data_IF_397474332242
#
_entry.id   IF_397474332242
#
_cell.length_a   1.000
_cell.length_b   1.000
_cell.length_c   1.000
_cell.angle_alpha   90.00
_cell.angle_beta   90.00
_cell.angle_gamma   90.00
#
_symmetry.space_group_name_H-M   'P 1'
#
loop_
_entity.id
_entity.type
_entity.pdbx_description
1 polymer ?
#
# COMPACT_ATOMS: atom_id res chain seq x y z
N UNK A 1 6.38 -0.29 7.50
CA UNK A 1 4.91 0.10 7.29
C UNK A 1 5.23 1.82 7.92
N UNK A 2 5.13 2.92 7.34
CA UNK A 2 5.05 4.40 8.04
C UNK A 2 3.76 5.03 7.51
N UNK A 3 3.11 5.76 9.06
CA UNK A 3 2.27 6.74 8.91
C UNK A 3 2.49 8.23 8.72
N UNK A 4 2.48 8.86 7.83
CA UNK A 4 3.73 10.15 7.50
C UNK A 4 3.09 11.09 8.44
N UNK A 5 1.90 11.77 9.05
CA UNK A 5 1.14 12.69 9.44
C UNK A 5 1.28 12.57 10.86
N UNK A 6 1.70 14.16 10.85
CA UNK A 6 1.98 14.52 12.29
C UNK A 6 0.76 14.94 12.58
N UNK A 7 0.45 15.20 14.31
CA UNK A 7 -0.28 14.91 14.93
C UNK A 7 -1.74 14.45 14.58
N UNK A 8 -2.03 13.67 13.20
CA UNK A 8 -3.26 13.00 13.46
C UNK A 8 -3.85 12.27 14.13
N UNK A 9 -5.11 11.88 14.62
CA UNK A 9 -5.62 10.41 15.53
C UNK A 9 -5.66 9.51 14.56
N UNK A 10 -5.50 8.17 14.60
CA UNK A 10 -5.86 7.16 14.10
C UNK A 10 -4.80 7.23 13.02
N UNK A 11 -3.91 7.59 12.92
CA UNK A 11 -2.63 7.25 11.59
C UNK A 11 -2.57 5.77 11.57
N UNK A 12 -2.52 4.83 12.43
CA UNK A 12 -2.65 3.58 12.10
C UNK A 12 -3.87 3.33 12.61
N UNK A 13 -4.76 2.11 12.47
CA UNK A 13 -5.72 1.59 13.17
C UNK A 13 -6.32 0.21 12.63
N UNK A 14 -6.40 -0.67 13.35
CA UNK A 14 -6.75 -1.66 13.47
C UNK A 14 -8.09 -1.76 14.06
N UNK A 15 -9.36 -2.54 13.19
CA UNK A 15 -10.95 -2.56 14.26
C UNK A 15 -11.19 -4.10 13.90
N UNK A 16 -12.23 -4.59 14.55
CA UNK A 16 -13.42 -5.40 14.16
C UNK A 16 -12.47 -6.56 13.46
N UNK A 17 -11.85 -7.51 14.45
CA UNK A 17 -11.15 -8.74 14.33
C UNK A 17 -9.58 -8.69 13.13
N UNK A 18 -9.23 -7.22 12.83
CA UNK A 18 -8.43 -6.91 11.42
C UNK A 18 -7.11 -7.84 12.15
N UNK A 19 -6.42 -8.17 11.36
CA UNK A 19 -4.81 -8.52 11.73
C UNK A 19 -4.20 -7.56 10.59
N UNK A 20 -2.64 -7.14 11.32
CA UNK A 20 -1.69 -7.00 10.27
C UNK A 20 -0.48 -8.12 10.90
N UNK A 21 -0.13 -8.47 10.30
CA UNK A 21 1.11 -9.82 10.30
C UNK A 21 1.99 -9.11 9.39
N UNK A 22 3.46 -9.07 10.04
CA UNK A 22 4.33 -8.46 9.46
C UNK A 22 5.45 -8.83 10.42
N UNK A 23 5.92 -9.98 10.29
CA UNK A 23 7.26 -10.97 10.80
C UNK A 23 8.64 -9.83 9.83
N UNK A 24 9.23 -10.03 11.11
CA UNK A 24 10.47 -8.81 10.54
C UNK A 24 10.55 -7.69 10.18
N UNK A 25 9.60 -7.02 10.26
CA UNK A 25 9.11 -5.68 9.72
C UNK A 25 8.90 -4.65 10.81
N UNK A 26 9.32 -3.57 10.54
CA UNK A 26 9.24 -2.65 11.61
C UNK A 26 7.51 -1.93 11.42
N UNK A 27 6.25 -1.51 11.99
CA UNK A 27 5.64 -0.66 12.02
C UNK A 27 5.67 0.57 12.80
N UNK A 28 5.44 1.82 12.14
CA UNK A 28 5.83 2.98 12.74
C UNK A 28 4.75 4.00 12.28
N UNK A 29 4.18 4.77 13.66
CA UNK A 29 3.20 5.60 13.30
C UNK A 29 3.76 7.10 13.77
N UNK A 30 4.49 7.88 12.45
CA UNK A 30 4.69 9.11 12.61
C UNK A 30 3.74 10.24 13.24
N UNK A 31 2.39 9.64 13.57
CA UNK A 31 1.53 11.06 14.36
C UNK A 31 2.11 11.25 15.72
N UNK A 32 2.43 12.11 16.27
CA UNK A 32 2.52 13.07 17.41
C UNK A 32 1.12 12.91 17.93
N UNK A 33 -0.18 12.56 17.58
CA UNK A 33 -1.10 11.94 18.62
C UNK A 33 -1.57 11.16 19.63
N UNK A 34 -1.81 11.52 20.68
CA UNK A 34 -2.37 10.47 21.41
C UNK A 34 -2.86 9.35 21.47
N UNK A 35 -3.67 9.03 20.31
CA UNK A 35 -4.27 8.02 19.18
C UNK A 35 -3.30 7.94 18.21
N UNK A 36 -2.30 7.75 18.00
CA UNK A 36 -1.45 7.79 16.71
C UNK A 36 -1.30 6.08 16.20
N UNK A 37 -1.80 5.31 17.04
CA UNK A 37 -1.66 3.79 17.35
C UNK A 37 -3.19 3.45 17.92
N UNK A 38 -3.77 2.80 17.05
CA UNK A 38 -5.11 2.35 17.60
C UNK A 38 -5.76 1.07 17.65
N UNK A 39 -5.77 -0.12 18.48
CA UNK A 39 -6.61 -1.43 18.43
C UNK A 39 -7.50 -1.36 19.10
N UNK A 40 -8.53 -2.18 18.27
CA UNK A 40 -9.94 -2.29 19.35
C UNK A 40 -10.54 -3.86 18.46
N UNK A 41 -11.47 -3.65 19.33
CA UNK A 41 -12.86 -4.83 18.92
C UNK A 41 -11.78 -6.42 18.47
N UNK A 42 -10.88 -6.78 19.83
CA UNK A 42 -10.53 -8.57 19.18
C UNK A 42 -9.45 -8.01 17.69
N UNK A 43 -8.79 -6.95 17.19
CA UNK A 43 -7.71 -6.50 16.07
C UNK A 43 -6.56 -7.18 16.81
N UNK A 44 -5.54 -7.56 16.24
CA UNK A 44 -4.10 -7.92 16.38
C UNK A 44 -3.26 -7.14 15.59
N UNK A 45 -1.73 -6.41 15.50
CA UNK A 45 -1.11 -5.78 14.96
C UNK A 45 0.10 -7.02 15.24
N UNK A 46 0.81 -7.22 14.44
CA UNK A 46 1.83 -8.22 14.63
C UNK A 46 3.19 -8.23 13.67
N UNK A 47 4.21 -7.63 14.85
CA UNK A 47 5.52 -6.94 13.97
C UNK A 47 6.84 -7.54 14.83
N UNK A 48 8.28 -7.10 14.40
CA UNK A 48 9.33 -6.93 14.79
C UNK A 48 9.56 -5.81 15.73
N UNK A 49 8.85 -4.84 15.28
CA UNK A 49 9.19 -3.76 16.09
C UNK A 49 7.93 -2.45 15.41
N UNK A 50 7.27 -2.25 16.68
CA UNK A 50 5.95 -1.46 16.72
C UNK A 50 6.28 -0.02 17.38
N UNK A 51 6.08 0.90 16.82
CA UNK A 51 6.50 2.30 17.54
C UNK A 51 5.74 3.33 16.91
N UNK A 52 5.14 4.37 17.51
CA UNK A 52 4.52 5.62 17.66
C UNK A 52 5.20 6.28 18.20
N UNK A 53 5.32 7.66 17.33
CA UNK A 53 5.46 8.91 17.55
C UNK A 53 5.14 9.87 18.59
N UNK A 54 3.60 9.46 19.17
CA UNK A 54 2.75 9.82 19.97
C UNK A 54 2.51 8.53 20.37
N UNK A 55 1.17 8.54 20.85
CA UNK A 55 0.51 7.77 21.74
C UNK A 55 -0.11 6.13 21.08
N UNK A 56 -0.57 5.69 21.71
CA UNK A 56 -1.50 4.01 21.40
C UNK A 56 -2.66 3.94 22.45
N UNK A 57 -3.89 3.47 22.01
CA UNK A 57 -5.08 3.29 22.06
C UNK A 57 -5.16 1.93 21.83
N UNK A 58 -5.62 0.92 22.80
CA UNK A 58 -5.92 -0.48 23.16
C UNK A 58 -5.22 -1.31 23.88
N UNK A 59 -6.08 -2.46 23.65
CA UNK A 59 -5.08 -3.50 25.12
C UNK A 59 -4.24 -3.85 24.46
N UNK A 60 -3.25 -4.60 25.75
CA UNK A 60 -1.86 -5.42 25.52
C UNK A 60 -2.22 -6.33 24.37
N UNK A 61 -3.50 -7.32 24.40
CA UNK A 61 -3.37 -8.30 23.37
C UNK A 61 -3.52 -7.76 21.47
N UNK A 62 -4.05 -6.41 21.48
CA UNK A 62 -4.24 -5.68 20.46
C UNK A 62 -2.64 -5.48 19.65
N UNK A 63 -1.70 -5.92 20.17
CA UNK A 63 -0.44 -5.60 19.95
C UNK A 63 0.49 -6.36 20.01
N UNK A 64 1.49 -6.94 19.34
CA UNK A 64 2.65 -8.09 19.70
C UNK A 64 3.68 -7.89 18.88
N UNK A 65 4.87 -6.78 19.52
CA UNK A 65 4.77 -6.00 20.60
C UNK A 65 3.89 -5.52 21.17
N UNK A 66 4.10 -5.09 22.86
CA UNK A 66 3.02 -3.91 22.67
C UNK A 66 3.76 -2.59 22.40
N UNK A 67 3.05 -1.27 21.43
CA UNK A 67 3.81 -0.34 20.96
C UNK A 67 5.10 0.54 22.13
N UNK A 68 6.06 0.87 21.48
CA UNK A 68 6.74 2.03 22.42
C UNK A 68 6.06 3.02 21.35
N UNK A 69 6.06 4.01 22.76
CA UNK A 69 5.44 5.46 22.59
C UNK A 69 6.85 6.30 22.37
N UNK A 70 6.15 7.77 21.82
CA UNK A 70 7.30 8.82 22.12
C UNK A 70 8.34 8.81 21.05
N UNK A 71 8.38 7.63 20.21
CA UNK A 71 9.48 7.69 19.00
C UNK A 71 9.66 8.70 18.21
N UNK A 72 11.02 8.97 17.83
CA UNK A 72 10.91 10.36 16.52
C UNK A 72 10.22 10.41 15.48
N UNK A 73 9.77 11.36 14.95
CA UNK A 73 9.33 11.39 13.91
C UNK A 73 10.32 10.88 12.29
N UNK A 74 9.91 10.20 11.62
CA UNK A 74 10.49 9.80 10.46
C UNK A 74 10.50 10.64 9.25
N UNK A 75 11.42 11.14 8.73
CA UNK A 75 11.19 11.92 7.47
C UNK A 75 10.78 11.03 6.25
N UNK A 76 9.75 11.51 5.70
CA UNK A 76 9.68 10.68 4.22
C UNK A 76 10.80 10.47 3.49
N UNK A 77 11.13 8.84 3.65
CA UNK A 77 12.30 7.76 2.98
C UNK A 77 11.99 7.92 1.41
N UNK A 78 10.99 8.49 0.90
CA UNK A 78 11.08 8.15 -0.28
C UNK A 78 10.58 9.91 -1.17
N UNK A 79 10.60 10.90 -0.35
CA UNK A 79 10.43 12.60 -0.39
C UNK A 79 11.28 12.90 -1.73
N UNK A 80 12.46 12.10 -2.27
CA UNK A 80 13.42 13.13 -2.94
C UNK A 80 13.33 11.69 -4.58
N UNK A 81 12.46 11.25 -4.60
CA UNK A 81 12.09 10.23 -5.90
C UNK A 81 11.32 11.53 -6.84
N UNK A 82 11.70 11.44 -7.52
CA UNK A 82 11.39 12.01 -8.93
C UNK A 82 10.01 11.24 -9.28
N UNK A 83 8.77 11.80 -9.32
CA UNK A 83 7.77 11.83 -10.00
C UNK A 83 7.83 10.69 -11.15
N UNK A 84 7.65 10.24 -12.07
CA UNK A 84 7.60 9.72 -13.74
C UNK A 84 7.08 10.85 -14.60
N UNK A 85 7.32 11.07 -16.12
CA UNK A 85 6.70 11.80 -16.91
C UNK A 85 5.63 11.61 -17.16
N UNK A 86 4.43 12.40 -16.93
CA UNK A 86 2.97 12.46 -17.62
C UNK A 86 2.70 13.13 -18.92
N UNK A 87 2.61 12.15 -19.42
CA UNK A 87 2.47 12.76 -21.14
C UNK A 87 0.40 13.30 -21.57
N UNK A 88 0.45 12.85 -22.60
CA UNK A 88 -0.77 12.59 -23.04
C UNK A 88 -1.79 11.66 -23.05
N UNK A 89 -3.28 11.41 -22.57
CA UNK A 89 -3.78 10.23 -22.74
C UNK A 89 -3.31 9.30 -23.91
N UNK A 90 -3.44 8.39 -23.45
CA UNK A 90 -3.41 7.37 -24.65
C UNK A 90 -4.69 6.40 -24.42
N UNK A 91 -5.14 6.31 -23.35
CA UNK A 91 -6.27 5.41 -23.34
C UNK A 91 -7.51 6.68 -22.29
N UNK A 92 -9.16 6.78 -22.56
CA UNK A 92 -9.67 7.47 -21.64
C UNK A 92 -10.95 7.06 -21.67
N UNK A 93 -11.25 6.91 -20.53
CA UNK A 93 -12.72 6.24 -19.63
C UNK A 93 -12.25 4.65 -19.86
N UNK A 94 -11.66 4.28 -19.99
CA UNK A 94 -11.83 2.76 -20.32
C UNK A 94 -12.32 1.67 -19.54
N UNK A 95 -13.70 0.65 -19.48
CA UNK A 95 -14.33 -0.26 -19.36
C UNK A 95 -13.97 -1.14 -19.97
N UNK A 96 -13.29 -2.49 -19.04
CA UNK A 96 -13.15 -3.73 -19.85
C UNK A 96 -14.40 -4.53 -19.09
N UNK A 97 -15.63 -5.65 -20.00
CA UNK A 97 -16.11 -6.30 -19.51
C UNK A 97 -16.27 -7.53 -20.02
N UNK A 98 -15.80 -8.38 -19.49
CA UNK A 98 -15.52 -10.14 -19.82
C UNK A 98 -14.56 -10.22 -20.42
N UNK A 99 -13.99 -11.66 -21.25
CA UNK A 99 -13.08 -12.21 -21.77
C UNK A 99 -11.48 -11.50 -21.26
N UNK A 100 -10.64 -11.77 -22.35
CA UNK A 100 -9.35 -11.48 -21.72
C UNK A 100 -8.60 -10.71 -23.23
N UNK A 101 -7.65 -9.86 -22.08
CA UNK A 101 -6.99 -8.92 -22.45
C UNK A 101 -5.53 -7.88 -22.00
N UNK A 102 -4.79 -7.85 -23.07
CA UNK A 102 -3.45 -7.49 -22.40
C UNK A 102 -3.57 -5.50 -22.82
N UNK A 103 -2.90 -5.39 -21.64
CA UNK A 103 -3.04 -3.64 -21.44
C UNK A 103 -1.85 -3.55 -21.42
N UNK A 104 -1.27 -2.22 -22.24
CA UNK A 104 0.30 -1.93 -22.41
C UNK A 104 0.53 -0.51 -21.48
N UNK A 105 2.04 -0.03 -21.16
CA UNK A 105 2.28 0.76 -20.24
C UNK A 105 1.61 2.35 -21.37
N UNK A 106 1.25 3.21 -20.25
CA UNK A 106 1.16 4.26 -20.87
C UNK A 106 -0.43 5.02 -19.97
N UNK A 107 -0.10 6.31 -20.65
CA UNK A 107 -1.85 7.33 -19.35
C UNK A 107 -3.36 6.48 -19.52
N UNK A 108 -3.81 6.63 -18.80
CA UNK A 108 -5.35 5.86 -18.36
C UNK A 108 -5.99 7.29 -18.05
N UNK A 109 -6.55 7.93 -18.55
CA UNK A 109 -7.77 9.22 -18.19
C UNK A 109 -9.30 9.00 -17.58
N UNK A 110 -9.04 9.34 -16.70
CA UNK A 110 -10.36 8.93 -16.31
C UNK A 110 -11.08 7.55 -16.19
N UNK A 111 -10.00 7.05 -15.66
CA UNK A 111 -10.08 5.75 -14.90
C UNK A 111 -10.17 4.75 -15.59
N UNK A 112 -9.57 3.65 -14.97
CA UNK A 112 -10.07 1.84 -15.74
C UNK A 112 -11.03 0.94 -14.42
N UNK A 113 -11.92 0.33 -15.62
CA UNK A 113 -12.70 -0.39 -14.75
C UNK A 113 -12.49 -1.82 -15.10
N UNK A 114 -12.41 -2.74 -14.44
CA UNK A 114 -12.39 -4.29 -14.98
C UNK A 114 -13.56 -4.97 -14.72
N UNK A 115 -14.23 -5.66 -15.12
CA UNK A 115 -15.07 -6.13 -14.52
C UNK A 115 -16.04 -7.71 -15.12
N UNK A 116 -16.92 -7.55 -14.75
CA UNK A 116 -17.60 -8.85 -15.22
C UNK A 116 -16.79 -10.13 -16.26
N UNK A 117 -16.12 -10.51 -15.17
CA UNK A 117 -15.53 -11.60 -15.18
C UNK A 117 -14.07 -11.58 -16.16
N UNK A 118 -13.88 -10.35 -16.56
CA UNK A 118 -12.21 -9.61 -17.56
C UNK A 118 -11.10 -10.55 -16.51
N UNK A 119 -10.40 -10.81 -17.92
CA UNK A 119 -9.19 -11.33 -17.49
C UNK A 119 -7.95 -10.35 -17.75
N UNK A 120 -7.52 -9.76 -17.22
CA UNK A 120 -6.78 -8.62 -17.86
C UNK A 120 -5.00 -8.83 -17.52
N UNK A 121 -3.83 -9.04 -18.07
CA UNK A 121 -2.89 -8.84 -17.83
C UNK A 121 -2.31 -8.19 -18.53
N UNK A 122 -1.19 -6.91 -17.43
CA UNK A 122 -0.56 -5.79 -18.09
C UNK A 122 0.92 -6.46 -18.36
N UNK A 123 1.05 -5.77 -19.77
CA UNK A 123 2.44 -5.55 -20.01
C UNK A 123 3.66 -4.74 -19.21
N UNK A 124 4.76 -5.41 -19.08
CA UNK A 124 5.90 -5.01 -18.43
C UNK A 124 6.02 -3.03 -18.55
N UNK A 125 5.65 -2.12 -17.56
CA UNK A 125 5.91 -1.05 -17.60
C UNK A 125 5.73 -0.04 -16.89
N UNK A 126 5.56 1.16 -16.84
CA UNK A 126 4.92 2.31 -16.07
C UNK A 126 3.42 2.74 -16.79
N UNK A 127 2.24 2.73 -15.78
CA UNK A 127 0.87 2.71 -16.07
C UNK A 127 0.42 4.54 -15.18
N UNK A 128 0.32 5.46 -15.95
CA UNK A 128 -0.30 6.50 -15.21
C UNK A 128 -1.52 6.63 -15.33
N UNK A 129 -2.49 6.33 -14.20
CA UNK A 129 -3.80 7.04 -13.79
C UNK A 129 -3.94 8.55 -13.95
N UNK A 130 -4.46 8.61 -13.98
CA UNK A 130 -4.73 10.52 -14.68
C UNK A 130 -6.30 10.42 -14.33
N UNK A 131 -6.58 11.05 -13.51
CA UNK A 131 -8.06 11.72 -13.20
C UNK A 131 -9.63 10.27 -13.08
N UNK A 132 -8.84 9.24 -12.46
CA UNK A 132 -9.46 8.70 -12.36
C UNK A 132 -9.58 7.25 -11.88
N UNK A 133 -10.75 6.63 -11.31
CA UNK A 133 -9.71 5.08 -10.39
C UNK A 133 -10.01 4.23 -11.60
N UNK A 134 -8.24 3.30 -11.15
CA UNK A 134 -8.00 1.63 -11.28
C UNK A 134 -9.22 1.32 -10.09
N UNK A 135 -10.14 0.25 -11.34
CA UNK A 135 -11.44 -0.12 -10.59
C UNK A 135 -11.31 -1.53 -11.02
N UNK A 136 -11.24 -2.63 -10.00
CA UNK A 136 -11.60 -4.21 -10.40
C UNK A 136 -12.83 -4.28 -9.71
N UNK A 137 -13.43 -4.88 -10.22
CA UNK A 137 -14.98 -5.67 -9.47
C UNK A 137 -15.49 -6.53 -10.38
N UNK A 138 -16.71 -7.32 -9.64
CA UNK A 138 -17.51 -8.46 -10.63
C UNK A 138 -16.66 -9.47 -11.15
N UNK A 139 -16.08 -10.13 -10.48
CA UNK A 139 -15.37 -11.07 -10.71
C UNK A 139 -14.17 -11.40 -11.25
N UNK A 140 -13.94 -10.35 -12.08
CA UNK A 140 -12.98 -9.46 -12.97
C UNK A 140 -10.93 -9.79 -12.40
N UNK A 141 -10.22 -10.38 -13.17
CA UNK A 141 -8.81 -9.98 -12.74
C UNK A 141 -7.92 -9.24 -13.33
N UNK A 142 -6.89 -8.84 -12.39
CA UNK A 142 -5.75 -8.01 -13.52
C UNK A 142 -4.79 -8.41 -12.60
N UNK A 143 -3.50 -8.91 -13.76
CA UNK A 143 -2.45 -9.58 -13.14
C UNK A 143 -0.95 -9.00 -13.97
N UNK A 144 -0.21 -8.67 -13.34
CA UNK A 144 0.68 -7.88 -14.05
C UNK A 144 2.32 -7.80 -13.16
N UNK A 145 3.82 -8.83 -14.21
CA UNK A 145 4.91 -8.48 -13.62
C UNK A 145 5.77 -7.40 -14.17
N UNK A 146 6.37 -7.06 -13.22
CA UNK A 146 7.33 -5.44 -13.47
C UNK A 146 6.18 -3.86 -13.63
N UNK A 147 5.10 -3.94 -13.19
CA UNK A 147 4.45 -3.09 -13.23
C UNK A 147 4.26 -2.46 -12.55
N UNK A 148 4.45 -0.95 -12.53
CA UNK A 148 4.19 0.63 -11.74
C UNK A 148 3.11 1.39 -12.17
N UNK A 149 2.25 1.77 -11.15
CA UNK A 149 1.08 2.54 -11.19
C UNK A 149 1.67 4.21 -10.69
N UNK A 150 1.12 5.29 -11.85
CA UNK A 150 2.13 6.57 -10.85
C UNK A 150 -0.27 7.19 -11.08
N UNK A 151 -0.49 7.26 -9.83
CA UNK A 151 -1.63 7.97 -8.74
C UNK A 151 -1.40 9.56 -9.16
N UNK A 152 -2.24 10.13 -10.50
CA UNK A 152 -2.04 12.08 -10.23
C UNK A 152 -3.44 12.51 -10.70
N UNK A 153 -3.29 14.17 -10.69
CA UNK A 153 -4.81 14.93 -10.70
C UNK A 153 -6.03 13.89 -9.35
N UNK A 154 -6.41 14.88 -9.47
CA UNK A 154 -8.04 14.57 -8.75
C UNK A 154 -8.31 12.88 -9.26
N UNK A 155 -9.27 12.53 -7.95
CA UNK A 155 -10.10 10.95 -8.66
C UNK A 155 -9.27 9.76 -8.78
N UNK A 156 -7.55 10.10 -9.52
CA UNK A 156 -6.71 8.59 -9.18
C UNK A 156 -6.41 8.20 -7.67
N UNK A 157 -7.38 6.94 -7.79
CA UNK A 157 -7.42 6.54 -6.39
C UNK A 157 -7.26 4.49 -7.26
N UNK A 158 -6.91 3.65 -5.85
CA UNK A 158 -6.91 2.19 -5.96
C UNK A 158 -8.69 1.68 -5.76
N UNK A 159 -8.95 1.18 -6.74
CA UNK A 159 -10.55 0.17 -5.65
C UNK A 159 -10.45 -0.99 -6.02
N UNK A 160 -9.76 -1.95 -5.55
CA UNK A 160 -10.18 -3.87 -5.43
C UNK A 160 -11.33 -4.07 -4.48
N UNK A 161 -12.28 -4.19 -5.54
CA UNK A 161 -13.65 -4.49 -4.59
C UNK A 161 -13.32 -6.02 -4.07
N UNK A 162 -14.57 -6.74 -3.90
CA UNK A 162 -14.88 -7.64 -2.70
C UNK A 162 -14.74 -8.47 -4.59
N UNK A 163 -14.78 -10.13 -4.58
CA UNK A 163 -14.61 -10.80 -5.32
C UNK A 163 -13.86 -10.21 -6.61
N UNK A 164 -12.47 -9.85 -6.77
CA UNK A 164 -11.79 -9.48 -7.44
C UNK A 164 -10.33 -10.18 -7.36
N UNK A 165 -9.53 -10.71 -8.67
CA UNK A 165 -8.23 -11.24 -7.97
C UNK A 165 -7.30 -10.25 -8.45
N UNK A 166 -6.02 -9.86 -7.81
CA UNK A 166 -5.40 -8.84 -8.07
C UNK A 166 -3.73 -9.45 -8.03
N UNK A 167 -2.77 -9.90 -8.66
CA UNK A 167 -1.60 -10.24 -8.72
C UNK A 167 -0.67 -9.16 -9.52
N UNK A 168 0.52 -8.36 -8.59
CA UNK A 168 1.36 -7.48 -9.14
C UNK A 168 2.45 -7.32 -8.73
N UNK A 169 3.19 -6.93 -9.29
CA UNK A 169 4.78 -7.04 -9.07
C UNK A 169 5.61 -5.76 -9.53
N UNK A 170 5.86 -5.20 -8.48
CA UNK A 170 6.57 -3.56 -9.25
C UNK A 170 7.58 -4.15 -9.93
N UNK A 171 8.18 -3.07 -10.59
CA UNK A 171 9.38 -2.54 -11.82
C UNK A 171 10.28 -2.96 -11.44
N UNK A 172 11.50 -3.67 -12.08
CA UNK A 172 12.99 -3.53 -11.22
C UNK A 172 13.62 -2.35 -11.73
N UNK A 173 13.40 -1.62 -12.38
CA UNK A 173 14.26 -0.25 -13.12
C UNK A 173 12.90 0.58 -13.72
N UNK A 174 13.83 1.87 -13.86
CA UNK A 174 13.01 3.17 -14.79
C UNK A 174 12.31 3.99 -13.24
N UNK A 175 11.49 4.83 -13.17
CA UNK A 175 10.90 5.93 -12.85
C UNK A 175 10.76 5.28 -11.11
N UNK A 176 9.82 4.00 -11.36
CA UNK A 176 8.84 3.51 -10.63
C UNK A 176 9.31 2.19 -9.88
N UNK A 177 10.97 2.09 -9.86
CA UNK A 177 11.87 0.90 -9.70
C UNK A 177 11.26 0.63 -8.41
N UNK A 178 10.99 -0.31 -8.24
CA UNK A 178 10.30 -1.15 -6.76
C UNK A 178 9.18 -0.50 -5.83
N UNK A 179 8.66 0.26 -6.68
CA UNK A 179 7.09 1.44 -6.24
C UNK A 179 6.19 0.75 -7.15
N UNK A 180 5.14 -0.15 -6.46
CA UNK A 180 4.13 -0.65 -7.23
C UNK A 180 3.34 0.23 -7.53
N UNK A 181 2.40 1.15 -6.58
CA UNK A 181 1.58 2.44 -6.67
C UNK A 181 2.06 3.83 -5.60
N UNK A 182 2.29 4.85 -6.52
CA UNK A 182 2.99 5.80 -6.13
C UNK A 182 1.84 6.70 -6.23
N UNK A 183 1.22 7.96 -5.22
CA UNK A 183 0.51 8.92 -5.10
C UNK A 183 1.56 10.14 -5.77
N UNK A 184 0.86 10.48 -6.47
CA UNK A 184 1.46 12.34 -6.67
C UNK A 184 1.48 13.32 -5.44
N UNK A 185 2.72 13.52 -4.99
CA UNK A 185 2.76 14.59 -3.60
C UNK A 185 1.93 16.09 -3.47
N UNK A 186 1.57 16.25 -4.74
CA UNK A 186 0.26 17.50 -5.27
C UNK A 186 -1.19 16.85 -4.76
N UNK A 187 -1.47 15.20 -5.16
CA UNK A 187 -2.35 15.15 -4.33
C UNK A 187 -3.11 15.93 -3.42
N UNK A 188 -4.73 16.20 -3.73
CA UNK A 188 -5.25 16.25 -2.34
C UNK A 188 -4.97 15.04 -0.90
N UNK A 189 -5.27 15.76 -0.08
CA UNK A 189 -4.90 15.00 1.25
C UNK A 189 -6.13 14.47 1.64
N UNK A 190 -6.19 13.13 1.54
CA UNK A 190 -7.10 12.32 2.04
C UNK A 190 -7.83 11.13 1.26
N UNK A 191 -7.25 11.10 0.46
CA UNK A 191 -8.16 10.12 -0.51
C UNK A 191 -7.69 8.87 -0.34
N UNK A 192 -9.14 8.45 -0.93
CA UNK A 192 -9.15 6.97 -0.11
C UNK A 192 -9.18 6.00 -0.99
N UNK A 193 -8.00 5.02 -0.58
CA UNK A 193 -7.43 4.05 -1.24
C UNK A 193 -8.21 2.75 -1.02
N UNK A 194 -8.87 1.88 -1.57
CA UNK A 194 -9.37 0.49 -0.81
C UNK A 194 -8.96 -0.72 -1.53
N UNK A 195 -8.95 -1.86 -0.93
CA UNK A 195 -8.52 -3.04 -1.00
C UNK A 195 -9.85 -3.70 0.03
N UNK A 196 -10.30 -4.00 -0.65
CA UNK A 196 -11.55 -5.23 -0.67
C UNK A 196 -11.22 -6.84 -0.77
N UNK A 197 -10.51 -6.84 -1.66
CA UNK A 197 -10.46 -8.13 -2.61
C UNK A 197 -9.94 -9.28 -1.52
N UNK A 198 -10.62 -10.53 -1.74
CA UNK A 198 -10.32 -11.23 -0.89
C UNK A 198 -8.81 -12.44 -1.51
N UNK A 199 -8.76 -11.82 -2.98
CA UNK A 199 -7.40 -12.51 -3.51
C UNK A 199 -6.40 -11.16 -4.19
N UNK A 200 -6.59 -10.31 -3.35
CA UNK A 200 -5.40 -9.61 -3.40
C UNK A 200 -4.05 -10.26 -2.84
N UNK A 201 -3.60 -11.35 -3.33
CA UNK A 201 -2.67 -12.50 -3.03
C UNK A 201 -1.07 -11.55 -3.01
N UNK A 202 -1.21 -11.21 -4.22
CA UNK A 202 0.68 -10.38 -4.47
C UNK A 202 0.69 -9.42 -4.90
N UNK A 203 1.06 -8.45 -3.69
CA UNK A 203 1.47 -6.86 -3.90
C UNK A 203 2.75 -6.86 -3.64
N UNK A 204 3.16 -7.08 -4.79
CA UNK A 204 5.03 -7.23 -4.78
C UNK A 204 5.47 -5.56 -5.16
N UNK A 205 6.27 -4.87 -4.03
CA UNK A 205 6.72 -4.09 -4.23
C UNK A 205 6.57 -3.01 -2.79
N UNK A 206 6.55 -1.49 -3.22
CA UNK A 206 6.32 -0.56 -2.02
C UNK A 206 4.90 0.06 -2.96
N UNK A 207 3.84 -0.03 -1.75
CA UNK A 207 2.51 1.58 -1.99
C UNK A 207 2.82 2.92 -1.34
N UNK A 208 3.10 3.46 -2.26
CA UNK A 208 3.55 4.80 -1.58
C UNK A 208 2.56 5.76 -1.66
N UNK A 209 1.88 6.11 -0.85
CA UNK A 209 0.24 7.18 -0.51
C UNK A 209 0.90 8.37 0.10
N UNK A 210 1.76 8.95 0.31
CA UNK A 210 1.85 10.21 1.09
C UNK A 210 0.98 11.21 1.65
N UNK A 211 -0.32 11.48 0.97
CA UNK A 211 -1.60 11.88 0.93
C UNK A 211 -2.66 11.43 1.18
N UNK A 212 -2.58 10.07 1.14
CA UNK A 212 -3.80 8.67 1.00
C UNK A 212 -3.77 8.39 2.42
N UNK A 213 -5.03 8.05 2.08
CA UNK A 213 -5.67 6.85 3.13
C UNK A 213 -6.02 5.66 2.50
N UNK A 214 -5.23 4.53 2.63
CA UNK A 214 -5.29 3.25 2.72
C UNK A 214 -5.94 2.39 3.67
N UNK A 215 -7.54 1.82 3.22
CA UNK A 215 -8.00 0.60 3.72
C UNK A 215 -8.38 -0.39 3.10
N UNK A 216 -7.88 -1.30 4.05
CA UNK A 216 -8.04 -2.60 3.88
C UNK A 216 -9.07 -3.52 4.42
N UNK A 217 -10.08 -3.71 3.73
CA UNK A 217 -11.29 -4.42 4.18
C UNK A 217 -11.78 -5.65 3.93
N UNK A 218 -10.79 -6.49 3.88
CA UNK A 218 -10.86 -8.20 3.06
C UNK A 218 -11.28 -9.28 3.96
N UNK A 219 -11.95 -10.32 3.80
CA UNK A 219 -12.14 -11.32 4.78
C UNK A 219 -10.94 -12.18 4.41
N UNK A 220 -9.80 -12.36 3.74
CA UNK A 220 -8.53 -13.07 3.17
C UNK A 220 -7.41 -12.33 3.56
N UNK A 221 -5.91 -13.23 3.66
CA UNK A 221 -5.05 -12.58 3.56
C UNK A 221 -5.29 -11.70 2.43
N UNK A 222 -4.19 -10.68 2.43
CA UNK A 222 -4.48 -9.76 1.33
C UNK A 222 -2.03 -9.55 1.64
N UNK A 223 -1.46 -9.69 0.33
CA UNK A 223 -0.28 -9.55 0.10
C UNK A 223 0.81 -10.73 1.04
N UNK A 224 -0.11 -11.79 0.79
CA UNK A 224 1.04 -12.99 1.61
C UNK A 224 1.44 -13.59 0.75
N UNK A 225 1.31 -13.49 -0.53
CA UNK A 225 2.38 -13.93 -1.50
C UNK A 225 3.16 -13.11 -2.04
N UNK A 226 3.55 -12.21 -1.30
CA UNK A 226 4.65 -10.79 -1.67
C UNK A 226 5.88 -11.83 -1.46
N UNK A 227 7.23 -11.54 -2.10
CA UNK A 227 8.45 -11.52 -1.15
C UNK A 227 8.67 -10.44 -0.05
N UNK A 228 7.89 -9.12 -0.58
CA UNK A 228 7.99 -8.15 0.55
C UNK A 228 6.38 -7.30 -0.32
N UNK A 229 6.26 -6.17 0.72
CA UNK A 229 5.41 -5.16 0.32
C UNK A 229 5.84 -3.82 1.73
N UNK A 230 6.23 -3.08 0.99
CA UNK A 230 6.49 -1.59 1.65
C UNK A 230 4.95 -0.60 1.92
N UNK A 231 4.58 -0.32 3.20
CA UNK A 231 3.78 0.82 2.57
C UNK A 231 3.89 1.87 3.68
N UNK A 232 3.72 2.63 2.70
CA UNK A 232 4.44 4.49 3.02
C UNK A 232 2.95 5.06 2.70
N UNK A 233 1.89 5.67 3.73
CA UNK A 233 0.88 5.78 3.76
C UNK A 233 0.37 7.29 4.96
N UNK A 234 0.15 8.35 4.17
CA UNK A 234 -0.62 9.17 5.04
C UNK A 234 -1.42 8.65 6.47
N UNK A 235 -2.41 7.67 5.99
CA UNK A 235 -3.71 7.00 7.31
C UNK A 235 -3.40 5.43 6.48
N UNK A 236 -3.34 4.66 7.59
CA UNK A 236 -3.75 2.91 7.44
C UNK A 236 -4.73 2.34 8.27
N UNK A 237 -5.91 2.18 7.64
CA UNK A 237 -6.56 1.57 8.32
C UNK A 237 -7.22 -0.67 8.19
N UNK A 238 -7.24 -0.60 8.77
CA UNK A 238 -7.73 -2.29 8.54
C UNK A 238 -9.51 -2.56 9.47
N UNK A 239 -9.73 -3.42 8.79
CA UNK A 239 -11.29 -3.11 9.46
C UNK A 239 -12.26 -4.46 8.74
N UNK A 240 -13.10 -5.07 9.41
CA UNK A 240 -13.83 -5.72 8.74
C UNK A 240 -13.10 -7.38 8.77
N UNK A 241 -12.02 -7.95 9.22
CA UNK A 241 -11.02 -9.34 9.78
C UNK A 241 -9.71 -9.48 8.53
N UNK A 242 -9.61 -8.80 7.53
CA UNK A 242 -8.63 -8.80 7.28
C UNK A 242 -7.29 -9.33 7.65
N UNK A 243 -6.34 -10.07 7.10
CA UNK A 243 -5.12 -10.23 7.54
C UNK A 243 -4.09 -10.16 6.24
N UNK A 244 -3.73 -8.38 6.43
CA UNK A 244 -2.75 -7.82 5.96
C UNK A 244 -1.12 -8.34 6.30
N UNK A 245 -0.71 -9.25 5.33
CA UNK A 245 0.58 -9.84 5.77
C UNK A 245 1.88 -8.58 4.78
N UNK A 246 3.08 -8.97 5.59
CA UNK A 246 3.99 -7.82 5.04
C UNK A 246 4.43 -9.21 5.76
N UNK A 247 6.02 -9.11 4.42
CA UNK A 247 7.07 -10.05 4.38
C UNK A 247 8.01 -9.54 4.21
N UNK A 248 9.29 -9.78 4.91
CA UNK A 248 11.04 -9.38 4.42
C UNK A 248 11.46 -10.17 3.77
N UNK A 249 11.06 -11.19 2.78
CA UNK A 249 11.95 -12.16 1.79
C UNK A 249 12.91 -11.48 0.62
N UNK A 250 14.02 -10.39 1.12
CA UNK A 250 14.16 -9.40 -0.19
C UNK A 250 14.70 -10.07 -1.09
N UNK A 251 15.07 -11.26 -0.79
CA UNK A 251 16.18 -12.14 -1.45
C UNK A 251 15.80 -13.43 -2.41
N UNK A 252 14.24 -13.06 -2.36
CA UNK A 252 13.28 -14.09 -2.96
C UNK A 252 12.85 -13.72 -4.21
N UNK A 253 13.06 -11.86 -4.57
CA UNK A 253 12.46 -11.42 -5.73
C UNK A 253 14.35 -10.78 -6.22
N UNK A 254 13.96 -10.43 -7.40
CA UNK A 254 14.66 -9.39 -8.08
C UNK A 254 14.63 -8.52 -8.13
N UNK A 255 13.29 -7.61 -7.67
CA UNK A 255 12.43 -6.36 -7.42
C UNK A 255 13.28 -6.01 -6.34
N UNK A 256 14.56 -5.42 -6.53
CA UNK A 256 15.46 -4.68 -4.89
C UNK A 256 14.21 -3.43 -4.30
N UNK A 257 14.60 -3.61 -2.81
CA UNK A 257 14.11 -2.24 -1.80
C UNK A 257 14.27 -1.24 -2.27
N UNK A 258 14.03 -0.11 -2.59
CA UNK A 258 14.13 1.26 -2.60
C UNK A 258 15.34 1.44 -1.41
N UNK A 259 16.98 1.52 -2.05
CA UNK A 259 18.14 2.49 -1.00
C UNK A 259 17.38 3.13 -0.12
N UNK A 260 16.89 4.25 -0.27
CA UNK A 260 16.55 5.13 1.04
C UNK A 260 15.22 4.07 1.89
N UNK A 261 15.05 3.65 1.45
CA UNK A 261 13.92 2.25 2.95
C UNK A 261 15.32 1.62 3.72
N UNK A 262 15.94 2.19 4.39
CA UNK A 262 17.06 1.66 5.19
C UNK A 262 16.19 0.22 6.35
N UNK A 263 16.53 -1.23 6.85
CA UNK A 263 16.42 -1.46 7.24
C UNK A 263 15.85 -1.01 9.01
N UNK A 264 14.97 -0.40 9.11
CA UNK A 264 14.65 0.30 10.47
C UNK A 264 14.79 -1.51 11.42
N UNK A 265 16.20 -1.67 12.29
CA UNK A 265 16.14 -2.72 13.34
C UNK A 265 17.54 -3.32 13.16
N UNK A 266 18.39 -2.79 12.51
CA UNK A 266 20.00 -3.49 13.23
C UNK A 266 20.53 -2.23 14.40
N UNK A 267 20.36 -3.12 15.62
CA UNK A 267 20.39 -2.55 16.66
C UNK A 267 21.18 -0.61 16.78
N UNK A 268 21.24 0.10 17.67
CA UNK A 268 21.91 1.35 18.25
C UNK A 268 22.89 0.58 18.81
N UNK A 269 24.10 0.52 18.59
CA UNK A 269 25.09 0.12 18.90
C UNK A 269 25.66 1.81 19.70
N UNK A 270 26.04 1.50 20.40
CA UNK A 270 26.84 3.13 21.22
C UNK A 270 28.57 2.82 20.67
N UNK A 271 28.55 4.11 19.72
CA UNK A 271 30.15 4.08 19.43
C UNK A 271 30.52 4.57 20.59
N UNK A 272 31.86 3.95 21.87
CA UNK A 272 32.31 4.69 22.04
C UNK A 272 33.67 5.27 21.53
#
# INVERSE_FOLDING_TARGET
MAGVTPAQPQAIWLKTWAQLTAPGCAVYSNSSNAQGMVGLNFSNLSAQVICSAGGKVGAKANFTPDPITNCPQLRDPLASRPPPAVGGCNQRNIVISGGSTTLRPGVYCGGLRITQGANVRLAPGEYVSKDGSLWIDGGASLSGTYVGFYLTVAGSTINFAARSSISLSAPRDGALASLLFVEDRAAAVGRRHLISSDDARMLLGTIYLPNGRLRVDANKPVADQSAYTIIVTRWMGLDAGPNLVMTARYGATDVRVPTSIGVVGTQVQLAE
#
